data_IF_504925762211
#
_entry.id   IF_504925762211
#
_cell.length_a   1.000
_cell.length_b   1.000
_cell.length_c   1.000
_cell.angle_alpha   90.00
_cell.angle_beta   90.00
_cell.angle_gamma   90.00
#
_symmetry.space_group_name_H-M   'P 1'
#
loop_
_entity.id
_entity.type
_entity.pdbx_description
1 polymer ?
#
# COMPACT_ATOMS: atom_id res chain seq x y z
N UNK A 1 -46.12 -22.13 12.28
CA UNK A 1 -44.99 -21.71 11.81
C UNK A 1 -44.12 -21.97 12.74
N UNK A 2 -42.71 -22.26 12.13
CA UNK A 2 -41.71 -22.25 13.20
C UNK A 2 -40.70 -21.14 12.38
N UNK A 3 -40.21 -20.55 13.14
CA UNK A 3 -39.31 -19.14 13.40
C UNK A 3 -38.38 -19.96 13.71
N UNK A 4 -37.49 -19.56 12.77
CA UNK A 4 -35.81 -20.10 12.57
C UNK A 4 -35.09 -19.05 13.35
N UNK A 5 -34.29 -18.45 14.32
CA UNK A 5 -33.02 -17.63 14.42
C UNK A 5 -31.72 -18.13 14.48
N UNK A 6 -30.70 -17.09 13.87
CA UNK A 6 -29.11 -16.69 14.19
C UNK A 6 -28.84 -17.65 13.03
N UNK A 7 -28.47 -17.55 11.70
CA UNK A 7 -27.40 -17.59 10.83
C UNK A 7 -26.64 -16.80 11.50
N UNK A 8 -25.59 -16.99 12.17
CA UNK A 8 -24.07 -16.68 12.44
C UNK A 8 -23.11 -16.67 11.53
N UNK A 9 -23.58 -16.00 10.16
CA UNK A 9 -22.85 -16.22 8.99
C UNK A 9 -21.31 -15.58 10.07
N UNK A 10 -20.62 -15.67 10.34
CA UNK A 10 -18.90 -14.90 10.02
C UNK A 10 -18.90 -14.04 8.99
N UNK A 11 -18.98 -12.54 9.77
CA UNK A 11 -19.20 -11.56 8.96
C UNK A 11 -17.57 -12.02 8.56
N UNK A 12 -17.51 -11.73 6.58
CA UNK A 12 -15.93 -12.11 5.93
C UNK A 12 -14.96 -11.03 6.49
N UNK A 13 -14.17 -11.29 7.29
CA UNK A 13 -13.00 -10.61 7.52
C UNK A 13 -12.86 -10.45 6.04
N UNK A 14 -12.57 -8.75 5.92
CA UNK A 14 -11.74 -8.62 4.33
C UNK A 14 -10.63 -8.95 4.54
N UNK A 15 -10.63 -10.22 3.99
CA UNK A 15 -9.31 -10.71 2.87
C UNK A 15 -9.36 -10.00 2.36
N UNK A 16 -8.01 -9.52 2.23
CA UNK A 16 -7.63 -8.08 1.59
C UNK A 16 -7.37 -9.12 0.28
N UNK A 17 -7.95 -9.67 -0.58
CA UNK A 17 -7.05 -9.93 -1.98
C UNK A 17 -7.95 -8.42 -3.02
N UNK A 18 -6.43 -7.65 -2.79
CA UNK A 18 -6.42 -6.19 -3.29
C UNK A 18 -6.63 -5.57 -5.00
N UNK A 19 -7.08 -6.54 -5.85
CA UNK A 19 -7.18 -6.61 -6.95
C UNK A 19 -7.77 -5.07 -7.30
N UNK A 20 -7.80 -3.80 -6.75
CA UNK A 20 -7.85 -2.61 -7.26
C UNK A 20 -7.97 -1.55 -6.16
N UNK A 21 -7.78 -2.09 -4.86
CA UNK A 21 -8.05 -1.08 -3.68
C UNK A 21 -6.39 0.18 -3.90
N UNK A 22 -6.97 1.10 -5.22
CA UNK A 22 -5.82 1.93 -5.19
C UNK A 22 -4.61 1.75 -5.69
N UNK A 23 -4.10 0.52 -6.19
CA UNK A 23 -3.22 0.80 -6.61
C UNK A 23 -2.32 1.31 -8.01
N UNK A 24 -1.56 1.97 -8.00
CA UNK A 24 -0.85 2.89 -9.01
C UNK A 24 0.33 2.19 -9.73
N UNK A 25 0.68 1.20 -9.45
CA UNK A 25 2.31 0.80 -10.35
C UNK A 25 3.10 -0.01 -9.77
N UNK A 26 4.35 -0.86 -10.11
CA UNK A 26 5.24 -1.36 -9.65
C UNK A 26 6.58 -1.00 -9.98
N UNK A 27 7.45 -1.22 -9.39
CA UNK A 27 8.56 -0.87 -9.55
C UNK A 27 9.76 -1.66 -8.86
N UNK A 28 10.59 -2.01 -9.39
CA UNK A 28 11.75 -3.27 -9.01
C UNK A 28 13.20 -2.86 -9.11
N UNK A 29 14.06 -3.56 -8.02
CA UNK A 29 15.60 -3.30 -8.35
C UNK A 29 15.71 -4.83 -7.57
N UNK A 30 16.78 -5.70 -8.31
CA UNK A 30 17.44 -6.98 -8.59
C UNK A 30 16.03 -7.41 -8.34
N UNK A 31 16.05 -8.84 -7.54
CA UNK A 31 14.96 -9.42 -6.98
C UNK A 31 13.67 -8.62 -6.25
N UNK A 32 13.97 -7.48 -5.85
CA UNK A 32 12.45 -6.82 -5.06
C UNK A 32 11.79 -6.57 -5.85
N UNK A 33 10.48 -6.59 -5.52
CA UNK A 33 9.14 -5.63 -6.35
C UNK A 33 8.45 -5.02 -5.44
N UNK A 34 8.78 -3.57 -5.84
CA UNK A 34 7.68 -2.72 -4.86
C UNK A 34 6.48 -2.09 -5.76
N UNK A 35 5.61 -2.21 -5.00
CA UNK A 35 4.32 -2.30 -5.32
C UNK A 35 3.53 -0.89 -4.53
N UNK A 36 3.10 0.29 -5.32
CA UNK A 36 2.20 1.47 -4.70
C UNK A 36 0.57 1.26 -4.81
N UNK A 37 0.62 1.80 -3.66
CA UNK A 37 -1.04 1.44 -3.38
C UNK A 37 -1.19 3.21 -2.81
N UNK A 38 -2.27 3.57 -3.42
CA UNK A 38 -2.96 4.83 -2.82
C UNK A 38 -3.90 4.83 -1.66
N UNK A 39 -3.68 4.87 -0.13
CA UNK A 39 -5.28 4.36 0.55
C UNK A 39 -5.96 5.43 0.52
N UNK A 40 -7.21 4.77 0.76
CA UNK A 40 -8.49 5.59 0.77
C UNK A 40 -8.29 6.60 2.19
N UNK A 41 -7.46 7.50 2.15
CA UNK A 41 -6.90 8.05 3.31
C UNK A 41 -8.67 9.59 3.18
N UNK A 42 -9.32 9.68 4.20
CA UNK A 42 -10.47 10.93 4.34
C UNK A 42 -10.13 12.01 3.55
N UNK A 43 -12.07 12.18 2.82
CA UNK A 43 -12.07 12.72 1.92
C UNK A 43 -11.62 14.26 1.89
N UNK A 44 -11.15 14.59 3.11
CA UNK A 44 -10.42 16.29 3.12
C UNK A 44 -9.05 16.29 3.73
N UNK A 45 -8.88 14.89 3.79
CA UNK A 45 -7.03 14.95 4.32
C UNK A 45 -6.62 14.32 2.96
N UNK A 46 -5.20 14.48 3.12
CA UNK A 46 -3.71 14.70 1.87
C UNK A 46 -3.97 13.09 1.54
N UNK A 47 -3.98 12.77 0.38
CA UNK A 47 -3.92 11.49 0.07
C UNK A 47 -2.62 10.48 0.45
N UNK A 48 -3.03 9.23 0.96
CA UNK A 48 -2.06 8.58 1.55
C UNK A 48 -2.06 7.40 1.08
N UNK A 49 -0.13 6.93 0.86
CA UNK A 49 0.22 5.96 0.26
C UNK A 49 0.69 4.88 0.71
N UNK A 50 0.83 3.83 0.28
CA UNK A 50 1.62 2.64 1.19
C UNK A 50 2.27 1.84 0.05
N UNK A 51 3.76 1.79 0.38
CA UNK A 51 4.79 0.56 -0.01
C UNK A 51 4.62 -0.74 -0.05
N UNK A 52 4.67 -1.54 -0.83
CA UNK A 52 5.09 -2.79 -0.23
C UNK A 52 5.79 -3.46 -0.98
N UNK A 53 6.91 -4.62 -0.40
CA UNK A 53 8.15 -5.07 -1.23
C UNK A 53 7.70 -6.51 -0.74
N UNK A 54 8.04 -6.96 -2.04
CA UNK A 54 8.39 -8.85 -2.20
C UNK A 54 9.57 -8.67 -2.72
N UNK A 55 10.21 -9.36 -1.81
CA UNK A 55 11.70 -10.05 -2.22
C UNK A 55 11.64 -11.59 -2.60
N UNK A 56 10.47 -11.88 -2.31
CA UNK A 56 10.16 -13.48 -2.18
C UNK A 56 9.78 -14.22 -0.90
N UNK A 57 10.10 -13.37 0.06
CA UNK A 57 9.06 -13.76 1.45
C UNK A 57 7.74 -13.43 1.24
N UNK A 58 6.95 -12.71 0.08
CA UNK A 58 6.13 -12.87 0.49
C UNK A 58 5.77 -10.79 0.32
N UNK A 59 4.63 -10.61 0.00
CA UNK A 59 4.58 -8.81 0.16
C UNK A 59 4.31 -8.48 1.38
N UNK A 60 5.41 -7.23 1.51
CA UNK A 60 5.11 -6.87 3.24
C UNK A 60 5.09 -4.91 2.71
N UNK A 61 4.45 -4.58 3.98
CA UNK A 61 4.95 -3.29 4.18
C UNK A 61 5.83 -2.54 4.61
N UNK A 62 6.72 -1.42 4.04
CA UNK A 62 7.72 -1.04 4.29
C UNK A 62 7.94 -0.06 4.21
N UNK A 63 6.98 1.04 3.77
CA UNK A 63 6.76 2.48 3.93
C UNK A 63 4.59 2.49 3.70
N UNK A 64 4.77 3.80 4.62
CA UNK A 64 3.44 4.36 4.61
C UNK A 64 3.86 6.29 4.62
N UNK A 65 2.97 6.81 3.60
CA UNK A 65 3.54 8.42 3.45
C UNK A 65 2.38 9.17 2.76
N UNK A 66 1.73 10.73 2.76
CA UNK A 66 1.43 11.06 2.92
C UNK A 66 1.86 12.17 1.34
N UNK A 67 1.45 12.46 0.55
CA UNK A 67 1.50 13.23 -0.64
C UNK A 67 1.55 14.72 -0.29
N UNK A 68 2.17 14.89 0.80
CA UNK A 68 2.88 16.59 1.29
C UNK A 68 4.38 16.57 0.99
N UNK A 69 4.44 17.82 1.30
CA UNK A 69 6.22 18.21 1.15
C UNK A 69 6.78 18.61 2.21
N UNK A 70 5.88 18.25 3.51
CA UNK A 70 6.34 18.16 4.97
C UNK A 70 6.18 16.93 5.75
N UNK A 71 5.26 15.85 4.95
CA UNK A 71 4.96 14.55 5.32
C UNK A 71 6.78 13.84 5.12
N UNK A 72 7.13 13.47 6.65
CA UNK A 72 8.01 12.56 6.94
C UNK A 72 7.20 11.12 6.24
N UNK A 73 7.75 10.17 5.81
CA UNK A 73 7.43 8.87 5.18
C UNK A 73 8.05 7.87 6.50
N UNK A 74 7.05 7.27 6.69
CA UNK A 74 7.37 5.92 7.32
C UNK A 74 7.81 5.03 7.69
N UNK A 75 8.90 4.31 8.22
CA UNK A 75 9.33 3.17 7.05
C UNK A 75 8.98 2.21 8.41
N UNK A 76 9.04 0.79 7.81
CA UNK A 76 8.96 -0.56 9.13
C UNK A 76 9.91 -1.86 8.96
N UNK A 77 10.15 -2.08 10.18
CA UNK A 77 11.27 -3.14 9.85
C UNK A 77 12.07 -2.62 9.71
N UNK A 78 13.20 -3.89 8.87
CA UNK A 78 14.63 -3.20 8.57
C UNK A 78 15.15 -1.96 7.66
N UNK A 79 13.77 -1.60 6.95
CA UNK A 79 13.74 -0.10 5.87
C UNK A 79 13.68 1.24 6.80
N UNK A 80 14.22 0.50 7.82
CA UNK A 80 14.32 2.28 8.72
C UNK A 80 15.85 2.56 8.79
N UNK A 81 15.67 3.69 7.88
CA UNK A 81 17.48 3.86 7.41
C UNK A 81 17.75 3.47 6.62
N UNK A 82 17.48 2.59 6.14
CA UNK A 82 17.97 1.88 4.52
C UNK A 82 18.21 3.03 3.29
N UNK A 83 19.35 2.37 2.84
CA UNK A 83 19.97 2.87 2.16
C UNK A 83 19.34 3.43 0.23
N UNK A 84 18.52 2.24 0.29
CA UNK A 84 17.30 2.66 -0.89
C UNK A 84 16.24 3.44 -0.95
N UNK A 85 15.71 3.73 0.82
CA UNK A 85 14.84 4.01 0.76
C UNK A 85 14.41 5.85 -0.06
N UNK A 86 15.71 6.46 -0.04
CA UNK A 86 15.28 7.72 -1.06
C UNK A 86 14.82 7.42 -2.44
N UNK A 87 15.72 6.19 -2.98
CA UNK A 87 15.38 5.93 -4.51
C UNK A 87 13.95 5.50 -4.42
N UNK A 88 13.76 4.64 -3.45
CA UNK A 88 12.05 4.26 -3.19
C UNK A 88 11.24 5.02 -3.61
N UNK A 89 11.27 6.32 -2.69
CA UNK A 89 10.20 6.93 -2.79
C UNK A 89 10.17 8.04 -3.89
N UNK A 90 11.36 8.28 -4.58
CA UNK A 90 11.80 8.62 -5.90
C UNK A 90 10.73 8.10 -7.08
N UNK A 91 10.92 6.64 -6.73
CA UNK A 91 10.30 6.55 -7.87
C UNK A 91 8.46 6.15 -7.80
N UNK A 92 8.23 5.91 -6.50
CA UNK A 92 6.92 6.05 -5.86
C UNK A 92 6.47 7.72 -6.49
N UNK A 93 6.67 8.43 -5.75
CA UNK A 93 6.42 10.10 -6.58
C UNK A 93 6.66 9.86 -7.77
N UNK A 94 7.20 9.60 -8.69
CA UNK A 94 7.10 9.72 -9.95
C UNK A 94 5.66 8.48 -10.66
N UNK A 95 5.70 7.34 -10.06
CA UNK A 95 4.00 7.11 -10.24
C UNK A 95 2.81 7.69 -9.14
N UNK A 96 3.19 8.39 -8.31
CA UNK A 96 1.68 8.87 -8.45
C UNK A 96 2.13 10.80 -9.25
N UNK A 97 2.79 10.82 -10.05
CA UNK A 97 2.28 12.31 -11.04
C UNK A 97 2.14 11.84 -12.00
N UNK A 98 2.79 10.03 -12.40
CA UNK A 98 2.28 9.34 -13.90
C UNK A 98 1.79 8.02 -13.42
N UNK A 99 0.87 7.94 -12.88
CA UNK A 99 0.27 6.67 -12.54
C UNK A 99 -0.12 5.63 -13.92
N UNK A 100 0.50 4.42 -13.70
CA UNK A 100 0.74 3.40 -14.67
C UNK A 100 -1.10 3.58 -15.55
N UNK A 101 -1.77 4.27 -16.33
CA UNK A 101 -3.10 4.05 -16.60
C UNK A 101 -3.06 2.94 -17.89
N UNK A 102 -3.53 1.99 -17.22
CA UNK A 102 -3.94 0.68 -18.00
C UNK A 102 -5.55 0.60 -18.12
#
# INVERSE_FOLDING_TARGET
>A
MTAEPADSEPRPEPGSHPDSDGWLGDFRRGPAVFSLYRETAHPLGPPEYRIECNDGAGPRTICQFFDEPEAVPEWFGAWKRDPWCPWILGRARRLIAEPENT
#
